data_IF_828730441125
#
_entry.id   IF_828730441125
#
_cell.length_a   1.000
_cell.length_b   1.000
_cell.length_c   1.000
_cell.angle_alpha   90.00
_cell.angle_beta   90.00
_cell.angle_gamma   90.00
#
_symmetry.space_group_name_H-M   'P 1'
#
loop_
_entity.id
_entity.type
_entity.pdbx_description
1 polymer ?
#
# COMPACT_ATOMS: atom_id res chain seq x y z
N UNK A 1 6.26 15.41 -9.70
CA UNK A 1 4.62 14.95 -8.68
C UNK A 1 4.60 15.96 -7.84
N UNK A 2 3.34 16.59 -7.38
CA UNK A 2 2.62 18.19 -6.72
C UNK A 2 2.38 17.05 -5.20
N UNK A 3 1.78 18.06 -4.37
CA UNK A 3 1.41 17.74 -3.15
C UNK A 3 -0.27 16.83 -3.24
N UNK A 4 -0.07 15.97 -3.17
CA UNK A 4 -1.43 14.87 -2.37
C UNK A 4 -2.17 14.38 -1.41
N UNK A 5 -3.37 14.29 -1.31
CA UNK A 5 -3.98 13.39 -0.09
C UNK A 5 -4.18 12.16 -1.26
N UNK A 6 -4.17 10.68 -0.52
CA UNK A 6 -4.86 9.98 -1.62
C UNK A 6 -5.39 8.70 0.01
N UNK A 7 -6.49 8.00 -0.75
CA UNK A 7 -7.08 7.06 0.46
C UNK A 7 -7.09 5.82 -0.41
N UNK A 8 -6.31 4.77 -0.46
CA UNK A 8 -6.22 3.08 -1.10
C UNK A 8 -6.79 2.55 -0.30
N UNK A 9 -8.41 2.23 -0.51
CA UNK A 9 -9.02 0.98 0.03
C UNK A 9 -8.95 0.01 -1.11
N UNK A 10 -8.25 -1.11 -0.39
CA UNK A 10 -8.23 -2.53 -1.07
C UNK A 10 -9.15 -3.32 -0.12
N UNK A 11 -9.77 -4.26 -0.78
CA UNK A 11 -10.89 -5.56 -0.05
C UNK A 11 -10.66 -6.79 -1.29
N UNK A 12 -10.11 -7.50 0.02
CA UNK A 12 -9.73 -9.09 -0.97
C UNK A 12 -11.39 -10.11 -0.95
N UNK A 13 -11.44 -10.62 -2.22
CA UNK A 13 -12.93 -11.34 -2.25
C UNK A 13 -12.21 -12.85 -2.93
N UNK A 14 -12.73 -13.31 -2.30
CA UNK A 14 -12.99 -15.47 -2.91
C UNK A 14 -13.66 -15.94 -3.66
N UNK A 15 -13.73 -16.50 -4.40
CA UNK A 15 -14.81 -17.39 -5.53
C UNK A 15 -15.32 -18.34 -4.40
N UNK A 16 -14.80 -18.65 -3.70
CA UNK A 16 -14.89 -19.83 -2.21
C UNK A 16 -16.38 -18.92 -1.70
N UNK A 17 -17.13 -19.85 -1.15
CA UNK A 17 -18.39 -19.00 -0.50
C UNK A 17 -17.69 -19.06 0.90
N UNK A 18 -18.41 -17.75 1.51
CA UNK A 18 -17.71 -17.61 2.74
C UNK A 18 -16.22 -16.84 3.10
N UNK A 19 -15.29 -17.31 2.42
CA UNK A 19 -14.11 -17.31 2.82
C UNK A 19 -13.60 -15.62 2.53
N UNK A 20 -14.34 -14.81 1.78
CA UNK A 20 -14.42 -13.24 1.67
C UNK A 20 -14.48 -12.72 3.14
N UNK A 21 -15.28 -13.09 4.26
CA UNK A 21 -15.72 -12.55 5.36
C UNK A 21 -14.24 -12.48 6.32
N UNK A 22 -13.02 -13.24 5.97
CA UNK A 22 -12.51 -13.83 6.40
C UNK A 22 -10.94 -13.26 6.20
N UNK A 23 -11.38 -12.66 4.53
CA UNK A 23 -9.60 -11.88 3.67
C UNK A 23 -9.71 -10.46 4.06
N UNK A 24 -8.67 -10.17 4.66
CA UNK A 24 -8.45 -8.68 5.06
C UNK A 24 -8.28 -7.47 4.34
N UNK A 25 -8.99 -6.41 4.97
CA UNK A 25 -9.30 -5.36 3.99
C UNK A 25 -8.61 -4.43 4.91
N UNK A 26 -8.05 -3.00 4.16
CA UNK A 26 -7.34 -1.83 4.71
C UNK A 26 -7.76 -0.46 4.02
N UNK A 27 -7.74 0.46 4.35
CA UNK A 27 -7.43 1.65 3.74
C UNK A 27 -6.11 2.42 4.05
N UNK A 28 -5.43 2.18 3.25
CA UNK A 28 -3.83 2.80 3.28
C UNK A 28 -4.26 4.42 2.53
N UNK A 29 -3.37 5.32 3.49
CA UNK A 29 -3.54 6.80 3.42
C UNK A 29 -2.17 7.28 3.22
N UNK A 30 -2.17 8.07 2.17
CA UNK A 30 -0.47 8.53 1.42
C UNK A 30 -1.02 10.02 1.70
N UNK A 31 -0.51 10.83 2.38
CA UNK A 31 0.07 11.94 2.48
C UNK A 31 1.20 12.83 1.86
N UNK A 32 1.32 13.24 0.97
CA UNK A 32 2.75 13.91 0.54
C UNK A 32 2.64 15.52 0.12
N UNK A 33 3.62 15.99 1.06
CA UNK A 33 3.70 17.55 0.87
C UNK A 33 5.73 17.48 1.12
N UNK A 34 5.89 18.65 -0.15
CA UNK A 34 7.40 19.07 -0.22
C UNK A 34 7.88 17.69 -0.79
N UNK A 35 8.94 17.25 -0.03
CA UNK A 35 9.64 15.64 -0.26
C UNK A 35 9.45 15.27 1.12
N UNK A 36 8.59 15.18 1.76
CA UNK A 36 7.86 14.80 2.74
C UNK A 36 7.11 13.72 2.53
N UNK A 37 6.77 12.53 2.73
CA UNK A 37 5.83 11.63 2.54
C UNK A 37 5.16 11.03 4.10
N UNK A 38 4.02 10.61 4.64
CA UNK A 38 3.46 9.75 5.04
C UNK A 38 2.22 9.00 4.79
N UNK A 39 2.81 7.80 5.62
CA UNK A 39 2.03 6.36 5.20
C UNK A 39 1.16 6.23 6.26
N UNK A 40 0.03 6.07 6.47
CA UNK A 40 -0.89 4.98 7.64
C UNK A 40 -2.06 4.42 7.20
N UNK A 41 -1.42 2.66 7.50
CA UNK A 41 -1.94 1.81 7.68
C UNK A 41 -2.31 0.64 8.38
N UNK A 42 -3.63 -0.06 8.46
CA UNK A 42 -3.92 -0.62 9.38
C UNK A 42 -4.03 -2.12 9.86
N UNK A 43 -2.92 -2.76 8.04
CA UNK A 43 -2.72 -3.93 8.48
C UNK A 43 -1.01 -4.53 8.12
N UNK A 44 -0.43 -4.58 9.77
CA UNK A 44 0.68 -5.51 9.82
C UNK A 44 1.16 -5.51 9.05
N UNK A 45 0.73 -7.58 9.16
CA UNK A 45 1.07 -8.50 8.37
C UNK A 45 -0.02 -9.57 7.88
N UNK A 46 0.36 -9.78 6.44
CA UNK A 46 -0.74 -10.39 5.44
C UNK A 46 -0.78 -12.08 6.07
N UNK A 47 0.12 -12.42 6.81
CA UNK A 47 0.20 -13.53 7.15
C UNK A 47 -0.77 -14.35 8.19
N UNK A 48 -0.33 -13.03 9.46
CA UNK A 48 -0.83 -13.27 10.61
C UNK A 48 -2.61 -12.78 10.85
N UNK A 49 -2.94 -11.68 9.88
CA UNK A 49 -4.44 -11.05 9.50
C UNK A 49 -4.13 -9.95 10.82
N UNK A 50 -2.66 -9.50 11.26
CA UNK A 50 -2.68 -8.60 12.39
C UNK A 50 -2.73 -7.25 12.17
N UNK A 51 -4.13 -6.91 12.35
CA UNK A 51 -4.46 -5.33 12.82
C UNK A 51 -3.55 -4.54 13.37
N UNK A 52 -2.89 -3.06 13.51
CA UNK A 52 -2.58 -2.36 14.18
C UNK A 52 -2.57 -0.58 13.63
N UNK A 53 -2.38 0.34 14.42
CA UNK A 53 -2.40 1.75 13.45
C UNK A 53 -0.57 2.01 13.35
N UNK A 54 -0.50 1.91 12.14
CA UNK A 54 1.23 2.02 11.71
C UNK A 54 1.54 2.91 11.08
N UNK A 55 2.19 4.15 11.27
CA UNK A 55 2.40 5.47 10.14
C UNK A 55 3.96 5.26 9.99
N UNK A 56 4.24 5.22 8.86
CA UNK A 56 5.59 5.43 8.07
C UNK A 56 5.76 7.03 7.84
N UNK A 57 6.58 7.43 8.39
CA UNK A 57 6.96 9.04 7.73
C UNK A 57 8.19 9.21 7.42
N UNK A 58 8.30 9.70 6.17
CA UNK A 58 9.36 9.87 5.59
C UNK A 58 9.34 10.94 5.60
N UNK A 59 10.70 12.05 5.61
CA UNK A 59 11.73 13.09 6.07
C UNK A 59 12.17 13.29 4.73
N UNK A 60 12.44 13.37 3.40
CA UNK A 60 13.30 13.74 2.33
C UNK A 60 14.22 14.98 2.41
N UNK A 61 13.94 15.24 3.19
CA UNK A 61 15.16 16.73 3.52
C UNK A 61 16.42 16.30 4.54
N UNK A 62 15.75 15.23 5.01
CA UNK A 62 16.61 14.27 6.06
C UNK A 62 18.09 13.74 6.06
N UNK A 63 19.07 13.55 6.63
CA UNK A 63 19.81 12.19 5.91
C UNK A 63 19.20 10.84 6.26
N UNK A 64 19.87 10.40 5.13
CA UNK A 64 19.17 8.98 5.00
C UNK A 64 18.71 8.06 6.16
N UNK A 65 19.85 8.27 6.99
CA UNK A 65 19.87 7.14 8.76
C UNK A 65 18.87 8.12 9.35
N UNK A 66 18.52 9.39 9.23
CA UNK A 66 17.11 9.57 10.03
C UNK A 66 15.93 10.30 9.22
N UNK A 67 16.02 9.71 7.76
CA UNK A 67 14.63 9.93 6.74
C UNK A 67 13.42 9.10 6.77
N UNK A 68 13.47 8.16 7.41
CA UNK A 68 12.40 6.95 7.55
C UNK A 68 12.10 6.58 9.55
N UNK A 69 10.79 7.30 10.05
CA UNK A 69 10.47 6.88 11.11
C UNK A 69 9.26 6.04 10.91
N UNK A 70 9.46 5.01 11.88
CA UNK A 70 7.78 4.22 11.64
C UNK A 70 7.13 4.34 13.42
N UNK A 71 5.96 4.25 13.32
CA UNK A 71 5.45 4.98 14.71
C UNK A 71 4.47 3.70 14.93
N UNK A 72 4.43 3.23 16.27
CA UNK A 72 2.86 2.25 16.17
C UNK A 72 2.10 3.13 17.36
N UNK A 73 0.99 3.70 16.96
CA UNK A 73 -0.18 4.66 17.18
C UNK A 73 -1.11 3.36 18.72
N UNK A 74 -0.69 2.27 18.36
CA UNK A 74 -1.36 1.98 20.01
C UNK A 74 -0.68 1.73 20.84
N UNK A 75 0.69 1.20 20.80
CA UNK A 75 1.91 0.77 21.26
C UNK A 75 2.84 2.49 21.67
N UNK A 76 2.44 3.29 21.09
CA UNK A 76 2.98 4.96 21.49
C UNK A 76 4.39 5.21 21.24
N UNK A 77 5.34 4.21 20.61
CA UNK A 77 6.46 3.75 20.39
C UNK A 77 6.83 3.76 18.72
N UNK A 78 8.15 4.57 18.39
CA UNK A 78 8.56 5.01 17.52
C UNK A 78 9.73 4.25 17.31
N UNK A 79 10.27 4.16 16.27
CA UNK A 79 11.69 3.67 15.58
C UNK A 79 12.36 4.54 14.38
N UNK A 80 13.12 4.95 14.68
CA UNK A 80 13.74 5.51 13.11
C UNK A 80 14.70 4.51 12.81
N UNK A 81 14.53 4.34 11.19
CA UNK A 81 15.27 3.63 10.77
C UNK A 81 16.78 4.10 10.50
N UNK A 82 18.03 3.53 10.86
CA UNK A 82 19.12 3.90 10.47
C UNK A 82 20.08 3.22 9.27
N UNK A 83 20.39 3.88 8.07
CA UNK A 83 21.04 2.93 7.44
C UNK A 83 22.47 2.55 7.38
N UNK A 84 22.78 1.99 8.00
CA UNK A 84 24.17 1.77 8.39
C UNK A 84 24.93 0.78 7.96
N UNK A 85 25.08 0.92 6.66
CA UNK A 85 25.85 0.15 5.60
C UNK A 85 26.90 -0.68 6.47
N UNK A 86 26.95 -1.72 7.43
CA UNK A 86 27.58 -2.75 7.99
C UNK A 86 28.19 -3.62 7.52
N UNK A 87 29.34 -3.72 6.90
CA UNK A 87 29.88 -5.40 6.21
C UNK A 87 29.00 -6.18 6.78
N UNK A 88 28.65 -7.24 7.41
CA UNK A 88 27.99 -7.52 8.13
C UNK A 88 26.78 -8.18 7.94
N UNK A 89 26.13 -6.57 8.23
CA UNK A 89 24.57 -6.44 7.51
C UNK A 89 24.19 -6.40 5.93
N UNK A 90 24.97 -5.85 5.09
CA UNK A 90 25.04 -6.18 3.93
C UNK A 90 25.33 -8.49 4.22
N UNK A 91 25.79 -8.45 4.37
CA UNK A 91 25.95 -10.42 4.21
C UNK A 91 24.98 -11.09 4.99
N UNK A 92 24.35 -10.66 6.19
CA UNK A 92 23.22 -11.09 6.31
C UNK A 92 21.75 -10.81 5.50
N UNK A 93 21.74 -8.86 5.22
CA UNK A 93 20.78 -8.89 4.28
C UNK A 93 21.28 -10.08 2.53
N UNK A 94 22.29 -9.87 1.94
CA UNK A 94 22.28 -10.63 1.14
C UNK A 94 22.09 -12.55 1.06
N UNK A 95 22.42 -12.99 2.38
CA UNK A 95 22.15 -13.84 3.29
C UNK A 95 20.54 -14.60 2.94
N UNK A 96 19.95 -13.11 3.76
CA UNK A 96 18.34 -12.90 3.80
C UNK A 96 17.61 -13.32 2.39
N UNK A 97 18.19 -12.55 1.64
CA UNK A 97 17.41 -12.56 0.05
C UNK A 97 17.41 -13.71 -0.29
N UNK A 98 18.96 -14.41 0.20
CA UNK A 98 19.00 -15.74 -0.70
C UNK A 98 18.37 -16.91 -0.29
N UNK A 99 17.63 -16.62 0.96
CA UNK A 99 16.80 -17.52 1.65
C UNK A 99 15.41 -17.06 1.62
N UNK A 100 15.38 -16.11 1.57
CA UNK A 100 13.72 -15.54 1.29
C UNK A 100 12.98 -15.54 -0.02
N UNK A 101 11.68 -16.05 -0.03
CA UNK A 101 11.07 -15.94 -1.23
C UNK A 101 11.03 -14.84 -2.25
N UNK A 102 11.77 -14.71 -3.21
CA UNK A 102 11.77 -13.59 -4.33
C UNK A 102 10.56 -13.32 -5.07
N UNK A 103 9.86 -12.57 -4.13
CA UNK A 103 8.48 -11.88 -5.02
C UNK A 103 8.61 -10.61 -6.12
N UNK A 104 8.58 -10.98 -7.38
CA UNK A 104 8.49 -9.67 -8.00
C UNK A 104 6.96 -9.45 -8.27
N UNK A 105 6.50 -7.90 -8.30
CA UNK A 105 5.21 -7.69 -8.99
C UNK A 105 5.66 -6.86 -10.03
N UNK A 106 4.20 -6.87 -11.24
CA UNK A 106 4.63 -5.69 -12.45
C UNK A 106 2.53 -5.81 -12.35
N UNK A 107 2.83 -4.35 -12.31
CA UNK A 107 1.36 -3.95 -12.80
C UNK A 107 1.24 -3.69 -13.84
N UNK A 108 0.35 -4.79 -14.68
CA UNK A 108 0.02 -4.57 -16.48
C UNK A 108 -0.90 -3.47 -16.56
N UNK A 109 -0.69 -2.96 -17.28
CA UNK A 109 -1.42 -1.66 -17.75
C UNK A 109 -2.20 -1.61 -19.21
N UNK A 110 -1.69 -2.76 -19.85
CA UNK A 110 -2.27 -3.02 -21.23
C UNK A 110 -3.61 -3.19 -21.86
N UNK A 111 -4.48 -3.35 -20.71
CA UNK A 111 -5.77 -3.76 -21.09
C UNK A 111 -6.76 -2.39 -19.89
N UNK A 112 -5.73 -1.44 -19.86
CA UNK A 112 -6.54 -0.60 -18.67
C UNK A 112 -7.67 0.14 -19.74
N UNK A 113 -8.78 0.23 -19.19
CA UNK A 113 -9.64 1.20 -19.92
C UNK A 113 -10.70 1.81 -18.17
N UNK A 114 -10.97 3.41 -18.59
CA UNK A 114 -11.54 3.80 -17.19
C UNK A 114 -13.33 4.01 -18.05
N UNK A 115 -14.24 3.53 -17.16
CA UNK A 115 -15.30 3.98 -17.33
C UNK A 115 -15.99 5.22 -16.25
N UNK A 116 -16.65 6.03 -16.74
CA UNK A 116 -17.65 6.57 -15.79
C UNK A 116 -18.28 6.12 -14.85
N UNK A 117 -17.66 6.81 -13.65
CA UNK A 117 -19.06 6.01 -12.77
C UNK A 117 -20.45 6.64 -12.68
N UNK A 118 -21.63 5.94 -12.89
CA UNK A 118 -22.60 6.74 -12.94
C UNK A 118 -23.95 6.10 -11.67
N UNK A 119 -25.02 7.30 -11.38
CA UNK A 119 -25.87 6.93 -10.41
C UNK A 119 -27.19 7.02 -10.49
N UNK A 120 -27.91 6.46 -10.05
CA UNK A 120 -29.29 6.72 -10.88
C UNK A 120 -30.34 5.12 -11.36
N UNK A 121 -31.49 4.69 -10.49
CA UNK A 121 -32.27 3.85 -11.34
C UNK A 121 -32.74 4.20 -12.69
N UNK A 122 -32.98 5.48 -12.90
CA UNK A 122 -34.26 6.12 -14.15
C UNK A 122 -33.30 6.55 -14.28
N UNK A 123 -32.55 7.62 -14.04
CA UNK A 123 -31.68 8.56 -14.91
C UNK A 123 -30.44 8.65 -14.99
N UNK A 124 -29.59 7.84 -15.43
CA UNK A 124 -28.41 7.66 -14.97
C UNK A 124 -27.03 9.09 -15.43
N UNK A 125 -26.63 9.50 -13.82
CA UNK A 125 -26.24 10.67 -14.33
C UNK A 125 -24.50 10.08 -13.99
N UNK A 126 -23.78 10.90 -14.09
CA UNK A 126 -22.02 10.23 -14.06
C UNK A 126 -21.91 10.94 -12.24
N UNK A 127 -21.20 10.08 -11.83
CA UNK A 127 -21.33 10.25 -10.44
C UNK A 127 -20.52 11.44 -10.32
N UNK A 128 -20.71 12.34 -8.96
CA UNK A 128 -19.66 13.02 -8.12
C UNK A 128 -19.62 12.94 -7.31
N UNK A 129 -18.71 13.46 -6.15
CA UNK A 129 -18.78 12.64 -4.65
C UNK A 129 -17.89 14.00 -4.28
N UNK A 130 -18.13 14.18 -2.88
CA UNK A 130 -17.51 15.12 -1.55
C UNK A 130 -16.63 14.00 -1.66
N UNK A 131 -15.06 14.18 -1.92
CA UNK A 131 -13.84 13.26 -1.06
C UNK A 131 -13.47 14.37 0.19
N UNK A 132 -13.34 13.20 1.03
CA UNK A 132 -12.67 14.25 2.31
C UNK A 132 -13.29 15.61 3.13
N UNK A 133 -14.35 15.61 2.59
CA UNK A 133 -15.46 16.96 2.92
C UNK A 133 -14.80 17.90 1.92
N UNK A 134 -13.83 18.05 0.86
CA UNK A 134 -13.42 19.56 0.81
C UNK A 134 -13.11 19.25 -1.05
N UNK A 135 -12.81 18.31 -1.50
CA UNK A 135 -12.88 18.14 -3.26
C UNK A 135 -14.35 17.70 -3.70
N UNK A 136 -14.70 18.50 -4.76
CA UNK A 136 -15.83 17.91 -5.72
C UNK A 136 -15.08 16.98 -6.50
N UNK A 137 -14.97 15.44 -6.84
CA UNK A 137 -14.55 14.64 -7.55
C UNK A 137 -15.06 13.96 -8.58
N UNK A 138 -14.85 13.66 -9.56
CA UNK A 138 -15.41 13.02 -10.69
C UNK A 138 -15.03 11.33 -10.19
N UNK A 139 -15.96 10.54 -10.37
CA UNK A 139 -15.91 8.76 -10.07
C UNK A 139 -15.40 8.35 -11.57
N UNK A 140 -14.42 7.18 -11.12
CA UNK A 140 -14.04 6.36 -12.61
C UNK A 140 -13.86 5.01 -11.97
N UNK A 141 -14.57 4.16 -13.01
CA UNK A 141 -14.13 2.53 -12.84
C UNK A 141 -12.75 2.29 -12.86
N UNK A 142 -11.96 2.18 -12.90
CA UNK A 142 -10.62 1.09 -13.59
C UNK A 142 -10.66 0.04 -13.80
N UNK A 143 -10.65 -0.65 -15.22
CA UNK A 143 -10.88 -1.87 -15.63
C UNK A 143 -9.74 -2.54 -16.48
N UNK A 144 -9.25 -3.85 -16.07
CA UNK A 144 -8.47 -4.57 -17.09
C UNK A 144 -7.02 -4.22 -16.18
N UNK A 145 -7.11 -3.54 -14.95
CA UNK A 145 -5.55 -3.59 -14.77
C UNK A 145 -5.11 -5.36 -14.03
N UNK A 146 -4.22 -5.41 -14.28
CA UNK A 146 -3.86 -6.73 -13.70
C UNK A 146 -2.33 -7.25 -13.31
N UNK A 147 -2.25 -7.36 -11.76
CA UNK A 147 -1.29 -7.62 -11.21
C UNK A 147 -0.71 -8.95 -11.08
N UNK A 148 0.42 -9.33 -12.03
CA UNK A 148 1.53 -10.52 -11.78
C UNK A 148 2.38 -10.21 -10.67
N UNK A 149 1.91 -11.52 -10.19
CA UNK A 149 2.77 -11.74 -9.38
C UNK A 149 4.24 -12.56 -9.60
N UNK A 150 5.02 -12.81 -9.54
CA UNK A 150 5.82 -13.88 -10.24
C UNK A 150 6.95 -14.24 -8.96
N UNK A 151 6.89 -15.48 -8.35
CA UNK A 151 7.84 -15.89 -6.72
C UNK A 151 8.49 -16.80 -7.27
N UNK A 152 9.80 -16.99 -6.98
CA UNK A 152 10.57 -17.76 -7.37
C UNK A 152 10.95 -18.36 -5.74
N UNK A 153 10.71 -19.64 -5.77
CA UNK A 153 11.44 -20.32 -4.66
C UNK A 153 12.16 -21.16 -5.10
N UNK A 154 13.46 -21.35 -4.11
CA UNK A 154 14.43 -21.62 -4.40
C UNK A 154 14.05 -23.56 -3.75
N UNK A 155 14.95 -24.57 -4.88
CA UNK A 155 14.25 -25.58 -4.26
C UNK A 155 16.16 -25.91 -3.27
N UNK A 156 16.66 -25.20 -2.42
CA UNK A 156 17.54 -25.81 -0.85
C UNK A 156 17.14 -26.81 -0.53
N UNK A 157 17.18 -28.31 -0.10
CA UNK A 157 17.15 -29.13 1.02
C UNK A 157 18.86 -29.54 1.10
#
# INVERSE_FOLDING_TARGET
IGDFYMELRWDLQSWVPLVSHILPSDICKVYKCGANIRVDMALVYFSDMVRGDISFIFNGNASPNQSLTVLDNTLKVYQTMKYEESKIEIEDEVDAIMSTEISAMDISTKNIHFIRARSGWIFQEDKKELVAGQYQSELYSVHGLVLESRIRKEHLS
#
